data_IF_002437495578
#
_entry.id   IF_002437495578
#
_cell.length_a   1.000
_cell.length_b   1.000
_cell.length_c   1.000
_cell.angle_alpha   90.00
_cell.angle_beta   90.00
_cell.angle_gamma   90.00
#
_symmetry.space_group_name_H-M   'P 1'
#
loop_
_entity.id
_entity.type
_entity.pdbx_description
1 polymer ?
#
# COMPACT_ATOMS: atom_id res chain seq x y z
N UNK A 1 19.33 33.62 2.86
CA UNK A 1 17.91 33.25 3.35
C UNK A 1 17.34 31.95 4.27
N UNK A 2 17.06 32.11 5.12
CA UNK A 2 16.72 30.79 6.14
C UNK A 2 14.93 30.49 5.64
N UNK A 3 15.00 29.12 4.85
CA UNK A 3 13.55 28.85 4.83
C UNK A 3 12.97 28.58 6.03
N UNK A 4 11.65 29.03 6.23
CA UNK A 4 10.62 28.83 7.47
C UNK A 4 10.53 27.41 7.61
N UNK A 5 10.69 26.57 8.52
CA UNK A 5 10.08 25.26 8.47
C UNK A 5 9.03 25.12 9.47
N UNK A 6 7.87 24.93 9.25
CA UNK A 6 6.57 24.88 9.51
C UNK A 6 6.42 23.90 10.30
N UNK A 7 6.53 23.84 11.82
CA UNK A 7 6.63 22.68 12.77
C UNK A 7 4.74 22.55 12.87
N UNK A 8 4.22 21.06 12.89
CA UNK A 8 2.96 20.80 13.13
C UNK A 8 3.23 19.54 13.97
N UNK A 9 2.81 19.79 15.40
CA UNK A 9 2.54 18.50 16.47
C UNK A 9 1.42 17.80 16.21
N UNK A 10 1.65 16.26 15.79
CA UNK A 10 0.79 15.14 15.98
C UNK A 10 1.30 14.12 16.94
N UNK A 11 0.10 13.48 17.91
CA UNK A 11 0.47 13.15 19.29
C UNK A 11 1.45 12.14 19.47
N UNK A 12 1.53 11.76 20.76
CA UNK A 12 1.77 10.68 20.96
C UNK A 12 0.72 9.58 21.44
N UNK A 13 1.45 8.33 20.63
CA UNK A 13 1.66 6.57 21.15
C UNK A 13 2.07 5.97 20.44
N UNK A 14 2.84 5.33 21.58
CA UNK A 14 3.17 3.64 21.41
C UNK A 14 4.43 3.31 20.80
N UNK A 15 4.85 1.74 20.62
CA UNK A 15 6.19 1.56 20.40
C UNK A 15 5.59 0.98 18.84
N UNK A 16 5.66 1.09 17.89
CA UNK A 16 5.47 0.43 16.32
C UNK A 16 7.04 0.18 16.04
N UNK A 17 7.15 -1.38 16.20
CA UNK A 17 8.07 -2.11 15.40
C UNK A 17 7.93 -1.18 13.91
N UNK A 18 9.19 -0.53 13.70
CA UNK A 18 9.18 -0.26 12.63
C UNK A 18 10.21 -0.73 11.22
N UNK A 19 9.63 -1.55 10.85
CA UNK A 19 10.51 -2.64 9.66
C UNK A 19 11.06 -1.65 8.96
N UNK A 20 12.49 -1.34 8.41
CA UNK A 20 12.79 -0.60 7.58
C UNK A 20 13.57 -1.15 6.97
N UNK A 21 13.45 -1.52 5.46
CA UNK A 21 14.56 -1.90 4.43
C UNK A 21 15.25 -0.69 4.33
N UNK A 22 16.78 -1.24 4.95
CA UNK A 22 17.80 0.46 4.80
C UNK A 22 18.58 -0.50 4.26
N UNK A 23 19.39 0.09 2.23
CA UNK A 23 20.07 0.06 1.72
C UNK A 23 20.97 1.55 2.10
N UNK A 24 20.27 2.59 2.68
CA UNK A 24 20.55 3.83 2.37
C UNK A 24 20.75 5.04 3.46
N UNK A 25 20.50 3.90 4.69
CA UNK A 25 20.90 5.37 5.75
C UNK A 25 22.11 5.24 6.59
N UNK A 26 23.44 6.02 6.59
CA UNK A 26 24.59 5.78 7.67
C UNK A 26 23.95 5.97 8.78
N UNK A 27 23.40 4.56 9.43
CA UNK A 27 23.38 4.24 11.22
C UNK A 27 24.43 3.91 11.42
N UNK A 28 24.61 4.55 13.03
CA UNK A 28 25.37 3.85 14.04
C UNK A 28 25.15 2.49 14.65
N UNK A 29 26.29 1.14 14.34
CA UNK A 29 25.89 0.02 15.06
C UNK A 29 25.26 -0.72 16.12
N UNK A 30 25.32 0.55 17.14
CA UNK A 30 24.45 0.16 18.48
C UNK A 30 23.03 0.55 18.42
N UNK A 31 22.59 0.33 17.34
CA UNK A 31 21.28 0.76 17.10
C UNK A 31 20.53 -0.70 16.87
N UNK A 32 21.22 -1.25 16.13
CA UNK A 32 20.68 -2.78 15.90
C UNK A 32 20.37 -3.61 16.20
N UNK A 33 19.41 -3.87 16.12
CA UNK A 33 19.17 -5.60 17.49
C UNK A 33 19.19 -6.60 16.55
N UNK A 34 18.05 -7.48 17.10
CA UNK A 34 18.12 -8.61 16.60
C UNK A 34 17.79 -9.37 15.28
N UNK A 35 18.16 -10.39 14.63
CA UNK A 35 18.09 -10.42 13.55
C UNK A 35 16.93 -11.40 13.30
N UNK A 36 15.75 -11.37 12.33
CA UNK A 36 14.47 -11.36 12.59
C UNK A 36 14.93 -12.13 11.69
N UNK A 37 14.71 -12.32 10.12
CA UNK A 37 14.94 -13.48 9.22
C UNK A 37 16.30 -13.07 8.32
N UNK A 38 16.19 -14.54 7.34
CA UNK A 38 17.42 -14.69 6.29
C UNK A 38 16.77 -15.16 5.60
N UNK A 39 17.20 -14.62 4.16
CA UNK A 39 17.04 -15.09 3.14
C UNK A 39 17.94 -15.16 1.77
N UNK A 40 18.17 -16.26 1.47
CA UNK A 40 19.39 -17.11 0.77
C UNK A 40 19.09 -17.12 -1.20
N UNK A 41 19.87 -16.09 -1.64
CA UNK A 41 19.57 -16.67 -3.07
C UNK A 41 20.99 -17.23 -4.14
N UNK A 42 20.48 -18.60 -4.44
CA UNK A 42 20.81 -19.97 -4.78
C UNK A 42 21.82 -19.15 -5.92
N UNK A 43 21.16 -18.68 -7.18
CA UNK A 43 21.50 -18.53 -7.86
C UNK A 43 21.42 -16.78 -9.08
N UNK A 44 21.65 -16.26 -9.53
CA UNK A 44 21.45 -14.95 -10.51
C UNK A 44 20.12 -14.63 -10.69
N UNK A 45 18.69 -15.12 -10.28
CA UNK A 45 17.84 -14.72 -10.49
C UNK A 45 17.25 -14.07 -8.95
N UNK A 46 16.03 -13.49 -9.31
CA UNK A 46 15.20 -12.94 -8.49
C UNK A 46 14.94 -13.39 -6.87
N UNK A 47 14.78 -14.70 -6.95
CA UNK A 47 14.00 -15.19 -6.27
C UNK A 47 15.28 -15.88 -4.87
N UNK A 48 14.33 -15.56 -3.52
CA UNK A 48 15.00 -15.77 -2.22
C UNK A 48 14.00 -16.49 -1.74
N UNK A 49 14.78 -17.49 -0.78
CA UNK A 49 14.47 -18.54 0.44
C UNK A 49 15.05 -18.11 2.14
N UNK A 50 14.09 -18.82 2.31
CA UNK A 50 14.37 -18.69 3.65
C UNK A 50 15.14 -19.20 4.72
N UNK A 51 16.13 -20.06 3.58
CA UNK A 51 16.57 -20.96 4.24
C UNK A 51 17.86 -21.25 3.05
N UNK A 52 18.80 -21.93 3.24
CA UNK A 52 19.70 -21.86 2.32
C UNK A 52 19.56 -23.74 1.00
N UNK A 53 19.04 -23.71 0.04
CA UNK A 53 18.53 -25.22 -0.73
C UNK A 53 19.21 -26.06 -0.33
N UNK A 54 18.92 -27.50 -0.62
CA UNK A 54 20.02 -28.15 -0.34
C UNK A 54 20.94 -28.27 -1.88
N UNK A 55 21.80 -28.66 -1.05
CA UNK A 55 23.18 -28.47 -2.05
C UNK A 55 23.63 -27.63 -2.99
N UNK A 56 23.30 -26.35 -2.30
CA UNK A 56 23.54 -25.03 -2.87
C UNK A 56 24.74 -24.68 -1.49
N UNK A 57 26.05 -24.81 -1.72
CA UNK A 57 27.13 -24.43 -1.21
C UNK A 57 27.50 -23.34 -1.26
N UNK A 58 27.41 -22.17 -2.04
CA UNK A 58 27.60 -21.33 -2.35
C UNK A 58 26.57 -20.81 -3.00
N UNK A 59 25.86 -19.81 -2.26
CA UNK A 59 24.97 -18.88 -2.18
C UNK A 59 25.13 -17.31 -3.01
N UNK A 60 24.48 -17.00 -3.85
CA UNK A 60 25.28 -15.55 -4.36
C UNK A 60 25.07 -14.39 -3.57
N UNK A 61 24.10 -14.74 -3.37
CA UNK A 61 23.64 -13.28 -1.93
C UNK A 61 22.58 -13.61 -0.67
N UNK A 62 23.15 -13.12 0.38
CA UNK A 62 22.41 -13.79 1.86
C UNK A 62 22.00 -12.20 1.99
N UNK A 63 20.95 -12.41 2.40
CA UNK A 63 20.17 -10.93 3.05
C UNK A 63 19.64 -11.28 4.47
N UNK A 64 19.56 -10.68 4.90
CA UNK A 64 19.43 -10.45 6.65
C UNK A 64 18.36 -9.28 6.78
N UNK A 65 17.60 -9.65 7.58
CA UNK A 65 16.66 -8.36 8.26
C UNK A 65 17.17 -8.08 9.88
N UNK A 66 16.98 -7.12 10.13
CA UNK A 66 17.19 -6.83 11.36
C UNK A 66 16.24 -5.80 12.24
N UNK A 67 16.26 -5.64 13.35
CA UNK A 67 15.13 -5.14 14.21
C UNK A 67 16.14 -3.83 14.31
N UNK A 68 15.57 -2.62 14.37
CA UNK A 68 16.56 -1.04 14.51
C UNK A 68 15.81 -0.81 15.61
N UNK A 69 16.55 -0.34 16.52
CA UNK A 69 15.76 0.43 18.12
C UNK A 69 16.19 1.58 17.38
N UNK A 70 14.95 2.86 17.60
CA UNK A 70 14.87 4.42 17.10
C UNK A 70 14.71 4.90 18.30
N UNK A 71 15.06 5.93 18.61
CA UNK A 71 15.28 6.69 19.88
C UNK A 71 13.85 7.39 19.80
N UNK A 72 13.07 7.84 20.92
CA UNK A 72 12.56 8.66 20.82
C UNK A 72 12.05 10.04 19.93
N UNK A 73 13.50 10.57 19.59
CA UNK A 73 13.59 11.44 18.65
C UNK A 73 14.45 10.96 17.11
N UNK A 74 14.39 10.68 16.24
CA UNK A 74 15.70 10.57 15.55
C UNK A 74 15.40 10.96 13.58
N UNK A 75 16.37 11.58 13.72
CA UNK A 75 16.29 12.42 11.94
C UNK A 75 16.86 11.45 11.29
N UNK A 76 16.02 11.35 9.99
CA UNK A 76 16.86 10.96 8.91
C UNK A 76 16.57 11.42 7.26
N UNK A 77 17.49 11.59 7.39
CA UNK A 77 18.45 11.87 5.79
C UNK A 77 17.69 10.92 4.54
N UNK A 78 16.54 11.60 3.79
CA UNK A 78 15.95 11.10 2.80
C UNK A 78 16.56 11.46 1.41
N UNK A 79 16.93 11.16 0.73
CA UNK A 79 17.65 11.38 -0.99
C UNK A 79 16.41 11.78 -1.67
N UNK A 80 16.32 13.01 -2.45
CA UNK A 80 14.93 13.53 -3.00
C UNK A 80 14.02 12.72 -3.75
N UNK A 81 14.92 11.95 -4.76
CA UNK A 81 14.17 11.07 -4.96
C UNK A 81 13.31 9.25 -4.56
N UNK A 82 13.54 9.53 -3.20
CA UNK A 82 12.93 8.57 -2.16
C UNK A 82 11.48 9.60 -1.60
N UNK A 83 10.84 8.56 -0.71
CA UNK A 83 9.56 8.89 -0.05
C UNK A 83 10.40 8.03 1.35
N UNK A 84 9.97 8.48 2.58
CA UNK A 84 9.90 7.72 3.76
C UNK A 84 8.62 7.21 4.13
N UNK A 85 8.30 6.42 4.22
CA UNK A 85 6.91 6.04 4.79
C UNK A 85 6.55 5.06 5.66
N UNK A 86 5.96 5.29 7.03
CA UNK A 86 5.68 4.31 8.27
C UNK A 86 4.85 3.78 7.64
N UNK A 87 4.70 2.63 7.75
CA UNK A 87 4.18 1.55 7.37
C UNK A 87 3.35 0.40 8.24
N UNK A 88 2.29 0.44 8.57
CA UNK A 88 1.51 -0.28 9.80
C UNK A 88 1.91 -2.22 9.37
N UNK A 89 2.14 -3.24 10.36
CA UNK A 89 2.49 -4.45 10.41
C UNK A 89 1.31 -4.69 9.25
N UNK A 90 -0.04 -4.32 9.71
CA UNK A 90 -1.25 -4.78 8.87
C UNK A 90 -1.42 -4.54 7.33
N UNK A 91 -0.93 -3.60 6.84
CA UNK A 91 -0.36 -3.40 4.92
C UNK A 91 0.80 -4.53 4.77
N UNK A 92 1.60 -5.06 5.68
CA UNK A 92 2.83 -6.39 5.41
C UNK A 92 2.31 -7.83 5.12
N UNK A 93 1.07 -8.01 6.28
CA UNK A 93 0.95 -9.28 6.30
C UNK A 93 -0.96 -9.52 5.37
N UNK A 94 -0.48 -10.71 4.26
CA UNK A 94 -1.62 -10.96 3.68
C UNK A 94 -2.89 -9.58 3.23
N UNK A 95 -2.27 -9.48 1.73
CA UNK A 95 -3.03 -7.98 0.90
C UNK A 95 -4.57 -9.48 0.63
N UNK A 96 -4.61 -10.37 1.12
CA UNK A 96 -5.84 -11.37 1.09
C UNK A 96 -7.18 -10.75 1.15
N UNK A 97 -7.20 -10.07 2.46
CA UNK A 97 -8.81 -8.76 2.22
C UNK A 97 -9.03 -8.73 1.02
N UNK A 98 -7.90 -8.08 -0.24
CA UNK A 98 -8.57 -7.82 -1.44
C UNK A 98 -8.75 -9.05 -2.11
N UNK A 99 -9.83 -9.23 -2.62
CA UNK A 99 -10.39 -10.64 -3.36
C UNK A 99 -10.16 -10.36 -4.82
N UNK A 100 -11.40 -10.25 -5.78
CA UNK A 100 -11.40 -10.97 -7.24
C UNK A 100 -11.67 -9.18 -7.63
N UNK A 101 -11.26 -9.24 -8.99
CA UNK A 101 -11.69 -7.76 -9.37
C UNK A 101 -12.74 -8.07 -10.16
N UNK A 102 -14.07 -7.35 -9.68
CA UNK A 102 -14.88 -7.54 -10.31
C UNK A 102 -15.43 -6.61 -11.81
N UNK A 103 -14.54 -5.48 -11.63
CA UNK A 103 -14.80 -4.48 -13.06
C UNK A 103 -13.47 -3.58 -13.17
N UNK A 104 -13.78 -3.30 -14.49
CA UNK A 104 -12.32 -2.26 -14.53
C UNK A 104 -12.85 -1.15 -15.67
N UNK A 105 -12.91 0.16 -15.49
CA UNK A 105 -13.43 1.01 -16.06
C UNK A 105 -12.51 1.95 -16.41
N UNK A 106 -12.25 2.30 -17.92
CA UNK A 106 -11.21 3.12 -18.56
C UNK A 106 -11.76 4.41 -19.21
N UNK A 107 -10.74 5.98 -18.78
CA UNK A 107 -11.04 6.96 -19.00
C UNK A 107 -10.12 6.87 -20.06
N UNK A 108 -10.53 7.34 -21.27
CA UNK A 108 -9.77 7.48 -22.90
C UNK A 108 -8.93 9.20 -22.77
N UNK A 109 -9.38 9.63 -22.39
CA UNK A 109 -9.73 11.40 -22.61
C UNK A 109 -9.68 11.59 -21.27
N UNK A 110 -9.63 13.46 -21.02
CA UNK A 110 -9.96 14.25 -19.59
C UNK A 110 -11.39 14.39 -20.08
N UNK A 111 -12.43 13.87 -20.32
CA UNK A 111 -13.46 13.65 -20.17
C UNK A 111 -14.48 12.86 -19.00
N UNK A 112 -15.40 13.04 -18.27
CA UNK A 112 -16.11 12.39 -17.44
C UNK A 112 -16.31 11.08 -17.50
N UNK A 113 -16.69 10.71 -18.71
CA UNK A 113 -17.17 9.41 -19.73
C UNK A 113 -16.13 8.68 -19.36
N UNK A 114 -16.61 7.19 -18.84
CA UNK A 114 -15.79 5.97 -18.51
C UNK A 114 -16.34 4.74 -19.53
N UNK A 115 -15.62 3.64 -19.68
CA UNK A 115 -15.84 2.48 -20.49
C UNK A 115 -15.59 1.00 -20.00
N UNK A 116 -16.23 0.36 -20.04
CA UNK A 116 -16.14 -0.93 -19.06
C UNK A 116 -14.86 -2.19 -19.67
N UNK A 117 -14.39 -1.05 -21.12
CA UNK A 117 -13.55 -1.75 -21.57
C UNK A 117 -12.37 -0.64 -22.13
N UNK A 118 -11.16 -0.76 -22.78
CA UNK A 118 -10.08 -0.20 -23.49
C UNK A 118 -10.74 0.37 -24.68
N UNK A 119 -10.89 1.51 -25.08
CA UNK A 119 -11.21 1.72 -26.54
C UNK A 119 -10.51 1.59 -27.65
N UNK A 120 -10.48 0.83 -28.92
CA UNK A 120 -9.67 0.79 -29.64
C UNK A 120 -9.45 2.01 -30.57
N UNK A 121 -8.23 1.95 -30.23
CA UNK A 121 -7.21 2.97 -30.78
C UNK A 121 -6.08 3.84 -29.49
N UNK A 122 -6.80 3.63 -28.25
CA UNK A 122 -6.36 4.24 -27.05
C UNK A 122 -5.11 3.27 -26.72
N UNK A 123 -4.12 3.56 -26.67
CA UNK A 123 -3.11 3.12 -26.22
C UNK A 123 -2.83 3.60 -24.63
N UNK A 124 -3.33 4.64 -24.22
CA UNK A 124 -2.30 5.18 -23.21
C UNK A 124 -3.69 5.58 -22.56
N UNK A 125 -4.75 5.43 -21.70
CA UNK A 125 -5.97 6.19 -21.50
C UNK A 125 -5.27 6.69 -20.51
N UNK A 126 -6.18 7.60 -19.74
CA UNK A 126 -5.64 8.83 -19.12
C UNK A 126 -6.05 7.99 -17.51
N UNK A 127 -6.76 7.75 -16.83
CA UNK A 127 -7.49 6.79 -15.91
C UNK A 127 -8.11 5.20 -16.07
N UNK A 128 -7.61 4.32 -15.20
CA UNK A 128 -8.32 3.01 -15.07
C UNK A 128 -8.74 2.96 -13.46
N UNK A 129 -9.74 2.52 -13.18
CA UNK A 129 -10.86 2.44 -12.39
C UNK A 129 -10.69 0.90 -12.07
N UNK A 130 -10.48 0.08 -11.31
CA UNK A 130 -10.65 -0.91 -10.90
C UNK A 130 -11.55 -0.77 -9.51
N UNK A 131 -12.58 -2.06 -9.05
CA UNK A 131 -13.60 -2.59 -8.62
C UNK A 131 -12.97 -3.89 -8.11
N UNK A 132 -12.60 -4.09 -6.86
CA UNK A 132 -12.37 -5.12 -6.21
C UNK A 132 -13.84 -5.51 -5.09
N UNK A 133 -13.77 -6.90 -4.91
CA UNK A 133 -14.20 -7.36 -4.11
C UNK A 133 -13.39 -7.38 -2.62
N UNK A 134 -14.18 -7.39 -1.15
CA UNK A 134 -12.84 -7.15 -0.30
C UNK A 134 -13.91 -7.82 0.57
N UNK A 135 -13.17 -8.75 1.33
CA UNK A 135 -13.73 -9.48 1.94
C UNK A 135 -13.14 -9.44 3.61
N UNK A 136 -14.31 -9.03 4.35
CA UNK A 136 -14.17 -8.72 5.94
C UNK A 136 -13.90 -9.72 6.51
N UNK A 137 -13.66 -9.62 7.82
CA UNK A 137 -13.57 -10.42 9.16
C UNK A 137 -14.31 -10.67 9.78
N UNK A 138 -14.66 -11.78 10.57
CA UNK A 138 -15.95 -11.89 11.39
C UNK A 138 -15.82 -10.25 12.22
N UNK A 139 -15.07 -9.53 12.72
CA UNK A 139 -15.39 -8.44 13.56
C UNK A 139 -14.71 -7.30 13.01
N UNK A 140 -14.79 -6.08 12.27
CA UNK A 140 -14.17 -5.06 11.71
C UNK A 140 -14.32 -3.62 12.33
N UNK A 141 -13.47 -2.76 12.51
CA UNK A 141 -13.73 -1.45 12.99
C UNK A 141 -14.06 -0.32 12.31
N UNK A 142 -14.51 -0.13 11.64
CA UNK A 142 -13.91 0.79 10.67
C UNK A 142 -14.47 2.93 11.08
N UNK A 143 -13.71 3.38 10.62
CA UNK A 143 -13.68 4.75 11.59
C UNK A 143 -14.39 5.36 10.02
N UNK A 144 -15.59 5.95 10.02
CA UNK A 144 -15.76 6.86 9.09
C UNK A 144 -15.82 8.34 9.28
N UNK A 145 -15.45 8.99 8.67
CA UNK A 145 -15.33 10.30 8.67
C UNK A 145 -17.04 11.48 9.23
N UNK A 146 -16.90 12.19 9.94
CA UNK A 146 -18.45 12.97 10.36
C UNK A 146 -19.06 13.75 9.01
N UNK A 147 -18.40 13.73 8.01
CA UNK A 147 -19.11 14.03 6.86
C UNK A 147 -19.81 13.03 5.99
N UNK A 148 -19.54 11.58 6.13
CA UNK A 148 -19.90 10.45 5.72
C UNK A 148 -20.39 9.60 6.14
N UNK A 149 -21.64 8.67 5.90
CA UNK A 149 -22.16 7.94 6.27
C UNK A 149 -21.80 6.27 5.81
N UNK A 150 -21.59 5.30 6.29
CA UNK A 150 -21.43 4.31 5.83
C UNK A 150 -22.83 3.07 6.17
N UNK A 151 -23.24 3.08 5.07
CA UNK A 151 -24.03 1.98 4.90
C UNK A 151 -24.31 0.82 4.13
N UNK A 152 -25.26 -0.24 4.57
CA UNK A 152 -24.82 -1.00 4.13
C UNK A 152 -26.35 -1.79 2.99
N UNK A 153 -25.68 -1.73 1.64
CA UNK A 153 -26.74 -1.58 0.61
C UNK A 153 -27.26 -3.01 0.46
N UNK A 154 -28.48 -3.74 0.49
CA UNK A 154 -28.72 -5.07 -0.04
C UNK A 154 -28.55 -4.89 -1.67
N UNK A 155 -28.04 -5.51 -2.58
CA UNK A 155 -27.86 -6.32 -3.76
C UNK A 155 -29.04 -5.70 -4.77
N UNK A 156 -30.02 -5.99 -4.29
CA UNK A 156 -31.47 -5.95 -4.88
C UNK A 156 -31.93 -4.27 -5.20
N UNK A 157 -31.87 -3.57 -4.32
CA UNK A 157 -31.42 -1.85 -4.38
C UNK A 157 -30.78 -1.74 -5.83
N UNK A 158 -29.54 -2.34 -5.87
CA UNK A 158 -28.62 -1.76 -6.73
C UNK A 158 -28.92 -1.73 -8.08
N UNK A 159 -30.02 -3.05 -8.13
CA UNK A 159 -30.66 -3.39 -9.75
C UNK A 159 -31.51 -2.49 -9.96
N UNK A 160 -31.53 -2.19 -11.25
CA UNK A 160 -32.21 -0.98 -12.35
C UNK A 160 -32.15 0.19 -11.62
N UNK A 161 -31.43 0.97 -10.08
CA UNK A 161 -31.92 1.55 -9.74
C UNK A 161 -30.40 2.97 -10.06
N UNK A 162 -29.99 2.62 -11.29
CA UNK A 162 -28.44 3.01 -11.55
C UNK A 162 -28.54 4.90 -11.28
N UNK A 163 -29.48 5.54 -11.68
CA UNK A 163 -30.02 6.99 -11.65
C UNK A 163 -29.95 7.59 -10.19
N UNK A 164 -30.17 6.50 -9.44
CA UNK A 164 -30.55 6.34 -7.55
C UNK A 164 -29.09 6.75 -7.24
N UNK A 165 -28.43 5.69 -7.41
CA UNK A 165 -26.83 5.55 -6.90
C UNK A 165 -25.75 6.33 -7.58
N UNK A 166 -26.16 6.51 -9.33
CA UNK A 166 -25.39 7.98 -9.34
C UNK A 166 -25.32 9.23 -8.68
N UNK A 167 -26.87 9.45 -8.00
CA UNK A 167 -26.09 10.96 -7.37
C UNK A 167 -25.09 10.52 -6.14
N UNK A 168 -25.24 9.10 -5.60
CA UNK A 168 -24.45 9.25 -3.82
C UNK A 168 -22.97 8.51 -4.64
N UNK A 169 -22.71 8.08 -5.92
CA UNK A 169 -21.46 7.58 -6.30
C UNK A 169 -21.13 7.96 -7.89
N UNK A 170 -21.27 9.73 -8.02
CA UNK A 170 -20.88 10.07 -8.99
C UNK A 170 -19.30 9.11 -9.43
N UNK A 171 -18.61 9.26 -8.89
CA UNK A 171 -17.05 8.89 -9.26
C UNK A 171 -16.67 7.43 -9.33
N UNK A 172 -17.83 6.57 -9.37
CA UNK A 172 -17.78 5.07 -9.60
C UNK A 172 -18.60 5.37 -10.86
N UNK A 173 -19.39 6.20 -11.19
CA UNK A 173 -20.08 5.91 -12.16
C UNK A 173 -19.69 6.72 -13.21
N UNK A 174 -18.22 7.48 -13.34
CA UNK A 174 -17.80 8.44 -14.56
C UNK A 174 -18.56 9.36 -15.03
N UNK A 175 -19.37 10.58 -14.72
CA UNK A 175 -20.23 10.90 -15.09
C UNK A 175 -20.57 12.42 -13.85
N UNK A 176 -19.88 13.49 -14.25
CA UNK A 176 -20.21 14.70 -13.63
C UNK A 176 -21.38 14.95 -14.28
#
# INVERSE_FOLDING_TARGET
MPVTTTLLPFPLFQPHVTVISMDYVPMQYSKVGECVAVWWRPNFETVMYPYCPPHITKPKECKKLFLVHLSEREYFAVPKNLKLLAVPLFELYDNVQVGECVAVWWRPNFETVMYPYCPPHITKPKECKKLFLVHLSEREYFAVPKNLKLLAVPLFELYDNVQVWRKWTPELLGIE
#
